data_IF_627291193652
#
_entry.id   IF_627291193652
#
_cell.length_a   1.000
_cell.length_b   1.000
_cell.length_c   1.000
_cell.angle_alpha   90.00
_cell.angle_beta   90.00
_cell.angle_gamma   90.00
#
_symmetry.space_group_name_H-M   'P 1'
#
loop_
_entity.id
_entity.type
_entity.pdbx_description
1 polymer ?
#
# COMPACT_ATOMS: atom_id res chain seq x y z
N UNK A 1 25.03 23.51 -24.52
CA UNK A 1 23.85 22.53 -24.14
C UNK A 1 23.85 23.05 -22.91
N UNK A 2 22.39 22.96 -22.65
CA UNK A 2 21.62 24.07 -20.99
C UNK A 2 22.77 23.58 -19.99
N UNK A 3 23.19 23.72 -19.08
CA UNK A 3 24.13 23.24 -17.75
C UNK A 3 23.16 21.90 -17.05
N UNK A 4 21.94 22.74 -16.86
CA UNK A 4 20.77 21.60 -16.09
C UNK A 4 20.59 20.07 -17.19
N UNK A 5 21.08 20.03 -18.42
CA UNK A 5 21.21 18.97 -19.12
C UNK A 5 22.22 18.24 -19.15
N UNK A 6 23.51 18.42 -18.69
CA UNK A 6 24.68 17.77 -18.41
C UNK A 6 25.18 17.50 -17.67
N UNK A 7 24.16 17.79 -16.00
CA UNK A 7 24.02 17.13 -15.31
C UNK A 7 23.20 16.11 -14.98
N UNK A 8 21.91 16.12 -15.61
CA UNK A 8 20.95 15.27 -15.47
C UNK A 8 21.65 14.13 -16.69
N UNK A 9 22.08 14.45 -17.57
CA UNK A 9 22.96 13.10 -18.25
C UNK A 9 24.51 12.68 -17.82
N UNK A 10 24.97 13.28 -16.70
CA UNK A 10 26.04 12.84 -15.89
C UNK A 10 25.44 11.60 -15.12
N UNK A 11 23.87 12.41 -13.99
CA UNK A 11 23.22 11.44 -13.04
C UNK A 11 22.76 10.23 -13.55
N UNK A 12 22.11 10.43 -15.32
CA UNK A 12 21.42 8.88 -15.37
C UNK A 12 22.76 8.23 -16.16
N UNK A 13 23.92 8.48 -16.12
CA UNK A 13 24.94 8.05 -16.77
C UNK A 13 25.52 7.05 -15.63
N UNK A 14 25.79 7.72 -14.08
CA UNK A 14 26.02 7.17 -12.96
C UNK A 14 24.79 5.64 -12.93
N UNK A 15 23.44 6.33 -12.72
CA UNK A 15 22.56 5.11 -12.76
C UNK A 15 22.56 3.75 -13.69
N UNK A 16 23.06 3.95 -14.43
CA UNK A 16 23.09 2.80 -15.69
C UNK A 16 24.68 1.68 -15.30
N UNK A 17 26.07 2.71 -14.90
CA UNK A 17 26.94 2.56 -14.60
C UNK A 17 26.83 1.69 -13.35
N UNK A 18 26.00 2.35 -12.31
CA UNK A 18 26.02 1.95 -11.05
C UNK A 18 24.98 0.37 -11.17
N UNK A 19 24.42 0.14 -12.08
CA UNK A 19 23.23 -0.73 -12.28
C UNK A 19 21.92 -0.76 -11.45
N UNK A 20 21.58 0.57 -10.89
CA UNK A 20 20.57 1.10 -10.29
C UNK A 20 19.45 1.81 -11.17
N UNK A 21 19.88 2.23 -12.38
CA UNK A 21 18.54 2.21 -13.29
C UNK A 21 17.82 1.64 -13.36
N UNK A 22 16.13 1.96 -13.09
CA UNK A 22 14.87 1.82 -13.17
C UNK A 22 14.43 1.18 -14.46
N UNK A 23 14.74 0.14 -15.38
CA UNK A 23 13.85 -0.36 -16.68
C UNK A 23 12.38 -0.59 -16.41
N UNK A 24 11.40 -0.38 -17.20
CA UNK A 24 10.32 -0.56 -17.29
C UNK A 24 10.06 -1.72 -18.00
N UNK A 25 9.35 -2.76 -17.67
CA UNK A 25 9.29 -4.01 -18.66
C UNK A 25 7.55 -3.87 -19.08
N UNK A 26 6.92 -3.76 -20.34
CA UNK A 26 6.07 -3.50 -20.54
C UNK A 26 5.12 -5.25 -20.48
N UNK A 27 3.60 -5.36 -20.18
CA UNK A 27 2.96 -6.52 -19.98
C UNK A 27 2.67 -7.09 -21.43
N UNK A 28 2.53 -7.85 -22.19
CA UNK A 28 1.50 -7.74 -22.98
C UNK A 28 -0.12 -8.96 -23.11
N UNK A 29 -0.21 -8.82 -21.81
CA UNK A 29 -1.37 -9.57 -21.33
C UNK A 29 -1.87 -8.62 -20.49
N UNK A 30 -3.24 -8.53 -20.19
CA UNK A 30 -3.66 -8.72 -18.75
C UNK A 30 -3.04 -8.53 -17.01
N UNK A 31 -3.13 -8.24 -16.69
CA UNK A 31 -2.36 -8.45 -15.26
C UNK A 31 -2.88 -9.48 -14.52
N UNK A 32 -2.29 -10.77 -14.31
CA UNK A 32 -3.06 -11.73 -13.70
C UNK A 32 -1.46 -12.94 -13.22
N UNK A 33 -1.97 -14.03 -12.50
CA UNK A 33 -1.17 -15.03 -11.88
C UNK A 33 -0.07 -15.49 -13.20
N UNK A 34 -0.38 -15.66 -14.11
CA UNK A 34 0.45 -15.75 -15.78
C UNK A 34 0.41 -14.61 -16.41
N UNK A 35 1.54 -13.80 -16.72
CA UNK A 35 1.23 -12.81 -17.91
C UNK A 35 2.19 -12.95 -18.93
N UNK A 36 1.80 -12.19 -19.82
CA UNK A 36 3.07 -12.37 -21.18
C UNK A 36 4.10 -11.17 -21.48
N UNK A 37 5.37 -11.53 -21.23
CA UNK A 37 6.53 -10.18 -21.72
C UNK A 37 7.68 -10.86 -22.28
N UNK A 38 7.92 -10.25 -23.39
CA UNK A 38 8.95 -10.32 -24.38
C UNK A 38 8.09 -11.72 -25.31
N UNK A 39 6.87 -12.03 -25.76
CA UNK A 39 6.36 -12.92 -26.27
C UNK A 39 6.16 -14.15 -24.78
N UNK A 40 7.11 -14.37 -24.19
CA UNK A 40 6.62 -15.55 -23.27
C UNK A 40 5.60 -15.51 -22.20
N UNK A 41 5.52 -16.62 -21.66
CA UNK A 41 4.27 -16.76 -20.86
C UNK A 41 5.11 -16.95 -19.22
N UNK A 42 4.98 -15.79 -18.35
CA UNK A 42 5.60 -16.21 -16.79
C UNK A 42 4.66 -16.20 -15.79
N UNK A 43 5.08 -16.51 -14.41
CA UNK A 43 4.29 -16.22 -13.46
C UNK A 43 4.74 -15.26 -13.12
N UNK A 44 3.82 -14.27 -12.42
CA UNK A 44 3.60 -12.79 -11.70
C UNK A 44 4.02 -13.10 -10.01
N UNK A 45 5.31 -12.74 -9.78
CA UNK A 45 5.65 -12.18 -8.67
C UNK A 45 5.66 -10.98 -8.00
N UNK A 46 5.48 -10.01 -8.91
CA UNK A 46 6.07 -8.73 -8.61
C UNK A 46 4.64 -7.84 -8.41
N UNK A 47 3.26 -8.18 -8.65
CA UNK A 47 1.55 -7.62 -8.55
C UNK A 47 1.20 -7.78 -7.20
N UNK A 48 0.77 -6.71 -6.55
CA UNK A 48 0.04 -5.64 -5.76
C UNK A 48 -1.49 -7.07 -6.24
N UNK A 49 -2.22 -7.62 -7.00
CA UNK A 49 -2.88 -8.56 -7.31
C UNK A 49 -3.15 -9.61 -6.13
N UNK A 50 -3.37 -8.95 -5.19
CA UNK A 50 -3.08 -10.22 -4.24
C UNK A 50 -4.38 -11.28 -3.92
N UNK A 51 -5.81 -10.76 -4.94
CA UNK A 51 -6.88 -11.32 -5.05
C UNK A 51 -7.04 -11.92 -6.57
N UNK A 52 -6.32 -11.57 -7.21
CA UNK A 52 -6.32 -11.81 -8.39
C UNK A 52 -7.72 -11.27 -8.98
N UNK A 53 -8.12 -10.00 -8.97
CA UNK A 53 -9.28 -9.62 -9.35
C UNK A 53 -9.07 -8.18 -10.32
N UNK A 54 -7.48 -8.36 -10.33
CA UNK A 54 -7.17 -7.07 -11.64
C UNK A 54 -7.89 -7.16 -12.82
N UNK A 55 -7.91 -8.80 -12.92
CA UNK A 55 -8.43 -9.40 -14.84
C UNK A 55 -9.77 -10.18 -14.18
N UNK A 56 -9.98 -10.32 -13.08
CA UNK A 56 -11.49 -11.45 -13.08
C UNK A 56 -12.71 -10.62 -13.85
N UNK A 57 -13.30 -11.69 -14.25
CA UNK A 57 -14.39 -11.10 -15.26
C UNK A 57 -15.71 -10.54 -14.78
N UNK A 58 -15.73 -10.97 -13.54
CA UNK A 58 -16.80 -10.25 -13.02
C UNK A 58 -16.63 -8.24 -12.93
N UNK A 59 -15.54 -8.31 -12.63
CA UNK A 59 -15.10 -7.30 -12.36
C UNK A 59 -14.96 -6.15 -13.80
N UNK A 60 -14.41 -6.56 -14.55
CA UNK A 60 -14.52 -6.22 -15.88
C UNK A 60 -15.51 -6.08 -16.73
N UNK A 61 -16.74 -6.93 -16.45
CA UNK A 61 -17.85 -6.31 -16.35
C UNK A 61 -18.71 -5.61 -16.01
N UNK A 62 -18.02 -5.23 -14.43
CA UNK A 62 -18.05 -4.51 -13.43
C UNK A 62 -17.97 -2.84 -13.99
N UNK A 63 -16.70 -2.89 -14.79
CA UNK A 63 -16.03 -1.84 -15.55
C UNK A 63 -17.10 -1.33 -16.29
N UNK A 64 -17.45 -2.41 -17.66
CA UNK A 64 -18.34 -2.10 -19.06
C UNK A 64 -19.37 -1.51 -18.32
N UNK A 65 -19.84 -2.10 -17.44
CA UNK A 65 -21.71 -1.57 -17.28
C UNK A 65 -21.27 -0.44 -16.29
N UNK A 66 -20.53 0.10 -15.85
CA UNK A 66 -20.33 1.42 -15.10
C UNK A 66 -19.88 2.52 -16.51
N UNK A 67 -19.15 1.86 -17.49
CA UNK A 67 -18.62 2.87 -18.74
C UNK A 67 -20.16 3.50 -19.02
N UNK A 68 -21.51 2.07 -19.45
CA UNK A 68 -22.19 2.46 -20.02
C UNK A 68 -23.24 3.10 -19.28
N UNK A 69 -23.66 3.01 -18.01
CA UNK A 69 -23.92 3.52 -16.58
C UNK A 69 -23.56 5.53 -16.10
N UNK A 70 -22.68 5.42 -16.38
CA UNK A 70 -22.23 6.54 -15.59
C UNK A 70 -21.20 7.42 -16.43
N UNK A 71 -20.33 6.69 -17.70
CA UNK A 71 -19.31 7.61 -18.57
C UNK A 71 -18.02 7.24 -17.82
N UNK A 72 -17.17 7.70 -18.42
CA UNK A 72 -16.01 7.12 -17.87
C UNK A 72 -15.10 8.15 -17.21
N UNK A 73 -15.59 9.18 -16.72
CA UNK A 73 -15.11 10.58 -16.06
C UNK A 73 -16.47 11.36 -15.89
N UNK A 74 -16.14 12.58 -14.63
CA UNK A 74 -16.96 13.27 -13.97
C UNK A 74 -16.55 14.80 -14.72
N UNK A 75 -15.31 14.88 -15.60
CA UNK A 75 -14.76 15.75 -15.78
C UNK A 75 -14.65 17.50 -14.66
N UNK A 76 -14.96 16.92 -13.05
CA UNK A 76 -15.00 17.80 -12.35
C UNK A 76 -14.73 17.33 -10.78
N UNK A 77 -14.66 18.26 -10.01
CA UNK A 77 -14.05 17.44 -8.99
C UNK A 77 -15.12 17.49 -7.98
N UNK A 78 -15.12 16.85 -6.89
CA UNK A 78 -16.29 16.46 -6.21
C UNK A 78 -17.49 17.35 -5.68
N UNK A 79 -17.01 18.76 -5.07
CA UNK A 79 -17.85 19.45 -4.24
C UNK A 79 -18.66 20.56 -5.54
N UNK A 80 -18.14 20.49 -6.80
CA UNK A 80 -18.75 21.57 -7.97
C UNK A 80 -19.69 20.14 -8.54
N UNK A 81 -19.60 19.48 -9.07
CA UNK A 81 -20.30 18.68 -10.38
C UNK A 81 -19.84 16.90 -10.32
N UNK A 82 -18.70 16.71 -9.67
CA UNK A 82 -18.38 15.64 -9.94
C UNK A 82 -18.14 14.52 -9.23
N UNK A 83 -19.60 14.61 -7.93
CA UNK A 83 -20.15 13.48 -7.19
C UNK A 83 -21.24 12.94 -7.66
N UNK A 84 -20.86 11.42 -7.86
CA UNK A 84 -21.85 10.68 -8.76
C UNK A 84 -22.29 10.07 -7.32
N UNK A 85 -23.93 9.13 -7.61
CA UNK A 85 -24.28 8.17 -6.42
C UNK A 85 -23.48 6.95 -6.38
N UNK A 86 -23.07 6.52 -6.99
CA UNK A 86 -21.69 5.22 -6.57
C UNK A 86 -20.72 5.78 -6.16
N UNK A 87 -20.24 7.29 -5.70
CA UNK A 87 -18.98 7.39 -4.75
C UNK A 87 -19.80 7.81 -3.58
N UNK A 88 -21.22 8.19 -3.46
CA UNK A 88 -21.35 7.99 -2.01
C UNK A 88 -21.65 6.41 -1.50
N UNK A 89 -22.72 5.71 -2.10
CA UNK A 89 -22.68 3.96 -2.54
C UNK A 89 -21.43 3.34 -1.58
N UNK A 90 -20.01 3.65 -2.38
CA UNK A 90 -19.01 3.08 -1.91
C UNK A 90 -17.83 3.65 -0.58
N UNK A 91 -18.37 5.07 -0.32
CA UNK A 91 -18.09 5.14 0.67
C UNK A 91 -18.90 4.80 1.88
N UNK A 92 -20.33 4.58 1.79
CA UNK A 92 -21.08 3.72 3.06
C UNK A 92 -20.54 2.07 2.83
N UNK A 93 -20.12 1.80 1.81
CA UNK A 93 -19.80 0.14 1.88
C UNK A 93 -18.52 0.35 2.40
N UNK A 94 -17.04 1.08 2.00
CA UNK A 94 -15.95 0.95 2.94
C UNK A 94 -16.29 1.42 4.32
N UNK A 95 -16.57 2.56 4.72
CA UNK A 95 -17.48 2.59 6.07
C UNK A 95 -17.95 1.26 6.86
N UNK A 96 -18.91 0.89 6.19
CA UNK A 96 -19.28 -0.15 6.91
C UNK A 96 -18.78 -1.04 6.56
N UNK A 97 -18.01 -1.70 5.93
CA UNK A 97 -16.83 -3.21 5.40
C UNK A 97 -15.95 -2.85 6.77
N UNK A 98 -14.94 -1.38 7.20
CA UNK A 98 -14.07 -1.26 8.17
C UNK A 98 -14.82 -0.83 9.49
N UNK A 99 -16.06 -0.93 9.80
CA UNK A 99 -16.73 -0.41 10.95
C UNK A 99 -15.99 1.08 11.51
N UNK A 100 -15.85 1.75 10.16
CA UNK A 100 -15.89 3.36 10.37
C UNK A 100 -17.16 4.09 10.46
N UNK A 101 -17.28 5.22 10.91
CA UNK A 101 -18.36 6.09 10.43
C UNK A 101 -19.00 6.77 9.77
N UNK A 102 -17.86 7.09 8.52
CA UNK A 102 -17.74 7.49 7.22
C UNK A 102 -16.63 7.31 6.59
N UNK A 103 -16.58 7.56 5.47
CA UNK A 103 -15.25 7.41 4.16
C UNK A 103 -15.31 8.89 3.10
N UNK A 104 -14.17 9.32 2.83
CA UNK A 104 -13.92 9.96 1.39
C UNK A 104 -12.83 9.45 0.62
N UNK A 105 -13.34 9.38 -0.48
CA UNK A 105 -12.67 9.13 -1.73
C UNK A 105 -11.92 9.99 -2.75
N UNK A 106 -10.62 9.12 -2.89
CA UNK A 106 -9.57 9.88 -3.33
C UNK A 106 -9.44 9.12 -4.94
N UNK A 107 -7.99 9.35 -5.64
CA UNK A 107 -7.71 9.13 -6.61
C UNK A 107 -7.01 8.03 -6.25
N UNK A 108 -5.88 7.97 -5.62
CA UNK A 108 -5.42 7.42 -4.77
C UNK A 108 -4.65 6.89 -3.57
N UNK A 109 -4.55 6.20 -2.80
CA UNK A 109 -4.15 6.46 -1.22
C UNK A 109 -3.05 7.44 -1.23
N UNK A 110 -1.97 7.60 -2.33
CA UNK A 110 -0.84 8.81 -2.44
C UNK A 110 -1.90 9.58 -1.67
N UNK A 111 -2.50 10.52 -2.47
CA UNK A 111 -3.43 11.44 -2.37
C UNK A 111 -3.89 11.87 -0.92
N UNK A 112 -4.79 10.61 -0.61
CA UNK A 112 -5.11 10.44 0.39
C UNK A 112 -4.69 10.70 1.72
N UNK A 113 -3.12 10.16 1.78
CA UNK A 113 -2.26 10.37 2.93
C UNK A 113 -1.84 11.99 2.73
N UNK A 114 -1.62 12.20 1.62
CA UNK A 114 -1.06 13.92 1.33
C UNK A 114 -2.32 14.74 2.16
N UNK A 115 -3.49 14.54 1.79
CA UNK A 115 -5.02 15.05 1.97
C UNK A 115 -5.40 15.40 3.18
N UNK A 116 -4.76 14.30 3.76
CA UNK A 116 -5.44 13.68 5.22
C UNK A 116 -4.23 14.69 6.14
N UNK A 117 -2.80 14.28 6.82
CA UNK A 117 -1.85 14.89 6.81
C UNK A 117 -1.99 16.38 6.73
N UNK A 118 -1.98 17.27 5.48
CA UNK A 118 -2.46 18.92 5.08
C UNK A 118 -3.78 19.03 5.11
N UNK A 119 -4.19 18.45 5.49
CA UNK A 119 -5.66 18.83 5.38
C UNK A 119 -5.77 18.93 7.40
N UNK A 120 -5.60 17.75 7.96
CA UNK A 120 -5.67 18.36 9.53
C UNK A 120 -5.08 18.88 9.98
N UNK A 121 -3.15 19.50 9.40
CA UNK A 121 -2.37 19.61 10.60
C UNK A 121 -1.96 20.91 10.06
N UNK A 122 -2.55 21.20 8.75
CA UNK A 122 -2.36 23.04 8.43
C UNK A 122 -3.57 23.40 8.78
N UNK A 123 -3.74 24.25 9.47
CA UNK A 123 -4.63 25.20 9.63
C UNK A 123 -5.42 25.89 8.53
N UNK A 124 -6.90 25.41 8.78
CA UNK A 124 -7.69 26.21 7.79
C UNK A 124 -8.73 26.97 8.69
N UNK A 125 -8.93 27.21 9.83
CA UNK A 125 -10.28 27.35 10.83
C UNK A 125 -9.69 29.27 11.48
N UNK A 126 -8.06 29.62 11.13
CA UNK A 126 -7.74 30.73 11.88
C UNK A 126 -7.69 30.32 13.49
N UNK A 127 -7.25 29.40 14.01
CA UNK A 127 -6.63 28.98 15.43
C UNK A 127 -5.21 29.34 15.08
N UNK A 128 -5.54 30.63 16.32
CA UNK A 128 -3.82 31.43 16.40
C UNK A 128 -3.42 30.40 17.80
N UNK A 129 -1.65 30.61 17.38
CA UNK A 129 -1.04 30.18 18.29
C UNK A 129 -1.43 28.39 18.87
N UNK A 130 -1.46 27.72 18.09
CA UNK A 130 -1.57 26.20 18.05
C UNK A 130 -0.08 25.68 17.35
N UNK A 131 0.32 24.28 17.99
CA UNK A 131 1.01 23.50 17.33
C UNK A 131 0.46 22.06 17.11
N UNK A 132 1.22 21.39 16.15
CA UNK A 132 0.32 20.28 16.81
C UNK A 132 1.84 19.24 16.55
N UNK A 133 1.08 17.96 16.30
CA UNK A 133 3.05 17.06 15.93
C UNK A 133 2.32 15.52 15.39
N UNK A 134 3.23 14.97 15.04
CA UNK A 134 3.10 13.68 14.11
C UNK A 134 4.60 12.67 14.48
N UNK A 135 3.48 12.14 14.71
CA UNK A 135 5.06 10.66 15.27
C UNK A 135 4.84 9.25 13.99
N UNK A 136 5.69 9.05 13.33
CA UNK A 136 5.60 8.42 12.31
C UNK A 136 6.65 7.26 12.36
N UNK A 137 6.22 5.94 11.98
CA UNK A 137 6.99 4.74 11.98
C UNK A 137 8.25 5.20 10.42
N UNK A 138 9.51 4.90 11.20
CA UNK A 138 10.73 4.99 10.51
C UNK A 138 10.36 4.55 8.93
N UNK A 139 9.80 3.25 8.55
CA UNK A 139 9.61 2.47 7.56
C UNK A 139 8.30 2.96 6.53
N UNK A 140 7.42 4.09 7.36
CA UNK A 140 6.07 4.25 6.71
C UNK A 140 6.69 4.61 5.01
N UNK A 141 5.31 4.28 4.25
CA UNK A 141 5.36 4.65 3.11
C UNK A 141 5.44 6.23 2.78
N UNK A 142 6.00 6.19 1.77
CA UNK A 142 6.38 7.63 0.93
C UNK A 142 5.18 8.47 1.24
N UNK A 143 4.04 7.85 1.06
CA UNK A 143 2.89 8.84 0.56
C UNK A 143 2.52 9.71 2.17
N UNK A 144 3.05 8.51 3.30
CA UNK A 144 3.23 9.27 4.91
C UNK A 144 4.03 9.96 4.94
N UNK A 145 5.28 10.10 5.13
CA UNK A 145 6.26 10.77 4.81
C UNK A 145 6.27 11.89 4.13
N UNK A 146 5.45 12.18 2.85
CA UNK A 146 5.49 12.96 1.59
C UNK A 146 4.30 14.16 2.33
N UNK A 147 3.33 13.61 2.67
CA UNK A 147 1.86 14.47 3.45
C UNK A 147 2.56 14.82 4.86
N UNK A 148 3.29 14.11 5.52
CA UNK A 148 4.15 14.88 6.64
C UNK A 148 4.46 16.24 6.43
N UNK A 149 5.74 16.45 5.49
CA UNK A 149 6.73 17.16 4.74
C UNK A 149 5.41 17.94 4.41
N UNK A 150 4.76 18.23 3.57
CA UNK A 150 3.74 18.97 3.34
C UNK A 150 2.84 20.14 4.30
N UNK A 151 2.74 19.21 5.99
CA UNK A 151 2.68 20.33 6.93
C UNK A 151 3.28 21.45 7.19
N UNK A 152 3.08 22.16 7.54
CA UNK A 152 4.13 23.71 8.03
C UNK A 152 4.82 23.52 9.04
N UNK A 153 6.26 23.51 9.05
CA UNK A 153 6.99 23.02 9.81
C UNK A 153 7.11 24.06 10.96
N UNK A 154 6.67 25.08 10.76
CA UNK A 154 6.40 26.42 11.96
C UNK A 154 5.22 25.71 13.40
N UNK A 155 4.15 25.32 12.64
CA UNK A 155 2.79 25.04 13.30
C UNK A 155 2.74 22.80 13.34
N UNK A 156 3.68 22.32 13.17
CA UNK A 156 3.83 21.24 13.30
C UNK A 156 5.45 20.52 13.33
N UNK A 157 5.27 19.99 14.60
CA UNK A 157 6.47 18.97 14.97
C UNK A 157 6.11 17.66 14.14
N UNK A 158 7.24 17.19 13.49
CA UNK A 158 7.44 15.89 13.18
C UNK A 158 8.69 15.01 13.92
N UNK A 159 7.87 13.84 14.79
CA UNK A 159 9.44 12.78 15.05
C UNK A 159 9.10 11.66 14.58
N UNK A 160 10.06 11.03 14.59
CA UNK A 160 9.97 9.53 13.94
C UNK A 160 10.69 8.22 14.95
N UNK A 161 9.95 7.73 14.61
CA UNK A 161 10.12 6.54 15.90
C UNK A 161 10.67 5.28 15.15
N UNK A 162 11.61 4.79 16.00
CA UNK A 162 12.03 3.26 15.29
C UNK A 162 11.08 2.55 14.92
N UNK A 163 11.71 1.33 13.68
CA UNK A 163 10.38 0.72 13.29
C UNK A 163 9.73 -0.48 14.09
N UNK A 164 8.53 -0.39 13.96
CA UNK A 164 8.05 -0.71 15.06
C UNK A 164 8.51 -0.94 16.62
N UNK A 165 9.03 -0.16 17.75
CA UNK A 165 9.65 0.04 18.15
C UNK A 165 8.85 1.06 19.19
N UNK A 166 7.51 0.04 20.10
CA UNK A 166 6.95 0.92 20.78
C UNK A 166 6.82 1.43 21.94
N UNK A 167 8.08 0.98 22.52
CA UNK A 167 8.86 1.91 23.96
C UNK A 167 9.46 3.14 23.44
N UNK A 168 10.15 3.04 21.65
CA UNK A 168 10.74 4.10 21.62
C UNK A 168 9.44 5.88 21.15
N UNK A 169 8.68 5.02 20.70
CA UNK A 169 7.68 5.89 20.95
C UNK A 169 6.79 6.03 21.90
N UNK A 170 6.74 5.33 22.70
CA UNK A 170 6.05 5.91 23.85
C UNK A 170 7.43 6.87 24.78
N UNK A 171 8.62 6.86 24.84
CA UNK A 171 9.58 7.77 25.04
C UNK A 171 9.50 9.32 24.44
N UNK A 172 9.12 9.52 22.79
CA UNK A 172 8.74 10.05 22.48
C UNK A 172 7.36 11.24 22.84
N UNK A 173 6.10 10.24 23.07
CA UNK A 173 5.46 10.84 23.88
C UNK A 173 5.49 10.99 25.18
N UNK A 174 6.02 10.56 25.73
CA UNK A 174 6.13 11.21 27.45
C UNK A 174 6.74 12.26 27.77
N UNK A 175 7.96 12.74 26.78
CA UNK A 175 8.81 13.85 26.07
C UNK A 175 7.78 14.69 25.80
N UNK A 176 7.04 14.44 25.30
CA UNK A 176 6.15 15.64 24.86
C UNK A 176 4.47 16.04 25.41
N UNK A 177 4.31 14.96 26.79
CA UNK A 177 3.19 14.96 27.22
C UNK A 177 2.42 16.21 27.86
N UNK A 178 3.63 17.97 28.23
CA UNK A 178 3.24 18.53 28.72
C UNK A 178 3.21 19.58 28.04
N UNK A 179 3.74 19.10 26.58
CA UNK A 179 3.65 20.24 25.26
C UNK A 179 2.21 20.57 25.27
N UNK A 180 1.92 21.78 24.59
CA UNK A 180 0.38 21.86 24.40
C UNK A 180 0.25 21.96 22.82
N UNK A 181 -0.07 20.58 22.82
CA UNK A 181 -0.29 20.10 21.16
C UNK A 181 -1.53 20.05 20.88
N UNK A 182 -2.30 20.76 19.64
CA UNK A 182 -3.50 20.72 19.37
C UNK A 182 -4.14 19.12 18.76
N UNK A 183 -3.42 18.66 18.46
CA UNK A 183 -3.25 17.27 17.49
C UNK A 183 -1.98 16.50 17.75
N UNK A 184 -2.02 15.40 18.72
CA UNK A 184 -0.92 14.32 18.36
C UNK A 184 -1.59 13.01 17.55
N UNK A 185 -0.65 12.90 16.93
CA UNK A 185 -1.33 12.18 15.56
C UNK A 185 -0.23 11.11 15.57
N UNK A 186 -0.37 9.65 15.31
CA UNK A 186 0.59 8.23 15.58
C UNK A 186 -0.11 7.99 14.16
N UNK A 187 1.27 8.05 13.33
CA UNK A 187 0.87 7.28 12.22
C UNK A 187 2.05 6.02 11.69
N UNK A 188 1.22 5.16 11.14
CA UNK A 188 1.84 4.08 10.85
C UNK A 188 1.25 3.01 9.21
N UNK A 189 2.00 2.37 8.79
CA UNK A 189 1.56 1.53 7.81
C UNK A 189 0.57 0.07 8.81
N UNK A 190 -0.19 -0.49 8.12
CA UNK A 190 -0.37 -1.54 8.85
C UNK A 190 0.32 -2.84 8.46
N UNK A 191 0.70 -2.95 7.09
CA UNK A 191 1.96 -3.60 6.75
C UNK A 191 2.87 -2.76 5.87
N UNK A 192 4.20 -3.18 6.55
CA UNK A 192 5.00 -2.20 5.64
C UNK A 192 5.58 -3.06 4.12
N UNK A 193 5.08 -2.39 3.23
CA UNK A 193 5.42 -2.71 1.87
C UNK A 193 6.70 -3.41 1.28
N UNK A 194 7.57 -3.38 2.06
CA UNK A 194 9.16 -4.14 1.64
C UNK A 194 9.07 -4.96 2.37
N UNK A 195 8.73 -5.40 3.15
CA UNK A 195 9.16 -6.12 4.68
C UNK A 195 8.00 -7.34 4.72
N UNK A 196 6.86 -7.12 4.34
CA UNK A 196 5.51 -7.65 4.99
C UNK A 196 5.28 -8.04 5.69
N UNK A 197 5.82 -7.02 7.06
CA UNK A 197 5.60 -7.45 8.20
C UNK A 197 4.51 -6.31 8.69
N UNK A 198 4.04 -6.83 9.98
CA UNK A 198 2.41 -6.00 10.67
C UNK A 198 3.13 -4.77 11.44
N UNK A 199 2.63 -3.89 12.18
CA UNK A 199 2.53 -3.04 12.51
C UNK A 199 1.84 -3.27 14.26
N UNK A 200 2.28 -3.29 15.29
CA UNK A 200 2.07 -3.67 16.50
C UNK A 200 0.42 -2.84 16.90
N UNK A 201 -0.29 -2.57 16.10
CA UNK A 201 -1.47 -1.99 16.37
C UNK A 201 -2.58 -2.56 17.86
N UNK A 202 -2.16 -3.53 18.62
CA UNK A 202 -2.91 -2.99 20.12
C UNK A 202 -2.09 -2.04 20.71
N UNK A 203 -1.12 -1.98 20.76
CA UNK A 203 0.17 -1.24 21.88
C UNK A 203 -0.17 -0.24 20.82
N UNK A 204 0.12 0.12 19.91
CA UNK A 204 0.19 1.51 19.22
C UNK A 204 -1.01 2.08 19.80
N UNK A 205 -2.48 1.87 19.56
CA UNK A 205 -3.76 1.49 20.00
C UNK A 205 -3.89 2.23 21.68
N UNK A 206 -3.11 1.06 22.18
CA UNK A 206 -2.90 1.47 23.92
C UNK A 206 -2.12 2.47 24.05
N UNK A 207 -1.19 3.57 23.58
CA UNK A 207 -0.53 4.48 23.61
C UNK A 207 -1.32 5.78 22.73
N UNK A 208 -1.94 5.57 22.00
CA UNK A 208 -2.77 6.87 21.19
C UNK A 208 -3.67 6.89 22.05
N UNK A 209 -4.42 5.98 22.98
CA UNK A 209 -5.17 6.27 24.27
C UNK A 209 -4.56 7.11 25.58
N UNK A 210 -3.60 6.74 26.30
CA UNK A 210 -2.81 6.85 27.14
C UNK A 210 -2.39 8.26 27.20
N UNK A 211 -2.12 8.51 25.84
CA UNK A 211 -1.30 10.34 25.55
C UNK A 211 -2.39 10.93 24.42
N UNK A 212 -3.72 10.54 24.44
CA UNK A 212 -4.86 11.35 23.46
C UNK A 212 -4.51 11.78 22.34
N UNK A 213 -3.80 10.70 21.78
CA UNK A 213 -3.11 11.22 20.10
C UNK A 213 -4.54 10.05 19.38
N UNK A 214 -4.19 10.40 17.84
CA UNK A 214 -5.42 9.79 17.27
C UNK A 214 -4.26 8.68 16.55
N UNK A 215 -4.88 7.79 16.41
CA UNK A 215 -4.23 6.41 15.41
C UNK A 215 -4.23 6.78 13.95
N UNK A 216 -3.24 6.96 12.98
CA UNK A 216 -3.63 6.49 11.65
C UNK A 216 -2.75 5.19 10.80
N UNK A 217 -3.57 4.28 10.50
CA UNK A 217 -3.13 3.38 9.57
C UNK A 217 -3.33 3.46 8.34
N UNK A 218 -2.43 3.21 7.71
CA UNK A 218 -2.18 2.80 6.29
C UNK A 218 -2.89 1.70 6.07
N UNK A 219 -3.94 0.91 5.69
CA UNK A 219 -3.97 -0.47 5.63
C UNK A 219 -3.61 -1.04 3.94
N UNK A 220 -3.36 -0.26 3.07
CA UNK A 220 -3.37 -0.26 1.84
C UNK A 220 -3.07 -1.91 1.36
N UNK A 221 -1.94 -2.40 1.84
CA UNK A 221 -1.51 -3.98 1.70
C UNK A 221 -2.12 -4.73 2.46
N UNK A 222 -2.78 -4.26 3.22
CA UNK A 222 -3.90 -5.57 4.79
C UNK A 222 -5.38 -5.18 3.84
N UNK A 223 -6.28 -4.52 3.49
CA UNK A 223 -7.23 -4.65 2.71
C UNK A 223 -7.71 -5.65 1.57
N UNK A 224 -8.60 -6.73 1.68
CA UNK A 224 -8.59 -7.83 0.92
C UNK A 224 -7.72 -8.32 1.28
N UNK A 225 -6.53 -8.95 2.25
CA UNK A 225 -5.88 -9.59 2.44
C UNK A 225 -5.67 -10.44 3.72
N UNK A 226 -5.62 -9.43 4.90
CA UNK A 226 -5.43 -9.84 6.10
C UNK A 226 -6.95 -9.86 6.93
N UNK A 227 -7.02 -10.99 8.13
CA UNK A 227 -7.91 -11.02 8.75
C UNK A 227 -8.90 -11.97 7.93
N UNK A 228 -9.97 -12.73 8.62
CA UNK A 228 -10.56 -14.10 8.19
C UNK A 228 -11.83 -13.72 7.15
N UNK A 229 -12.20 -12.15 7.22
CA UNK A 229 -13.41 -11.45 6.03
C UNK A 229 -12.39 -10.50 4.92
N UNK A 230 -10.93 -10.25 5.45
CA UNK A 230 -10.60 -9.44 4.35
C UNK A 230 -10.32 -8.17 4.66
N UNK A 231 -10.79 -7.81 5.84
CA UNK A 231 -10.69 -6.50 6.53
C UNK A 231 -9.39 -5.67 7.16
N UNK A 232 -8.54 -6.20 6.59
CA UNK A 232 -6.99 -6.04 6.77
C UNK A 232 -6.84 -6.03 8.25
N UNK A 233 -5.16 -5.17 8.72
CA UNK A 233 -4.89 -5.66 9.52
C UNK A 233 -5.58 -5.43 11.09
N UNK A 234 -6.56 -4.61 11.34
CA UNK A 234 -6.97 -4.17 12.23
C UNK A 234 -8.07 -5.38 12.29
N UNK A 235 -8.61 -5.90 11.61
CA UNK A 235 -9.28 -7.46 11.85
C UNK A 235 -8.03 -8.42 12.75
N UNK A 236 -7.44 -8.66 11.54
CA UNK A 236 -6.27 -9.89 12.18
C UNK A 236 -5.36 -9.64 13.29
N UNK A 237 -5.92 -8.28 14.14
CA UNK A 237 -4.86 -8.51 15.20
C UNK A 237 -6.25 -8.09 16.56
N UNK A 238 -7.38 -7.89 15.95
CA UNK A 238 -8.62 -8.29 17.28
C UNK A 238 -8.32 -6.68 17.53
N UNK A 239 -8.66 -5.87 16.71
CA UNK A 239 -8.59 -4.29 17.17
C UNK A 239 -9.56 -3.50 15.96
N UNK A 240 -10.45 -4.13 14.90
CA UNK A 240 -11.10 -4.15 14.28
C UNK A 240 -12.21 -2.67 14.72
N UNK A 241 -12.52 -1.54 14.08
CA UNK A 241 -13.24 -0.62 14.65
C UNK A 241 -13.23 0.09 15.95
N UNK A 242 -11.70 -0.05 16.31
CA UNK A 242 -10.74 0.54 17.42
C UNK A 242 -9.33 1.68 16.87
N UNK A 243 -9.85 2.03 15.58
CA UNK A 243 -8.23 2.44 14.80
C UNK A 243 -9.51 4.21 14.53
N UNK A 244 -8.56 5.35 14.84
CA UNK A 244 -9.50 6.48 14.57
C UNK A 244 -9.37 6.93 13.15
N UNK A 245 -8.25 6.65 12.54
CA UNK A 245 -8.34 6.98 10.96
C UNK A 245 -7.33 5.87 10.35
N UNK A 246 -8.60 5.29 9.05
CA UNK A 246 -7.83 4.18 8.57
C UNK A 246 -7.81 4.60 7.25
N UNK A 247 -6.81 4.58 6.43
CA UNK A 247 -6.31 4.69 5.03
C UNK A 247 -5.88 4.00 4.15
N UNK A 248 -6.40 3.64 2.78
CA UNK A 248 -6.27 2.30 2.35
C UNK A 248 -6.81 2.91 0.63
N UNK A 249 -5.94 1.58 -0.17
CA UNK A 249 -6.27 2.00 -1.60
C UNK A 249 -7.35 0.54 -2.52
N UNK A 250 -7.75 1.30 -3.64
CA UNK A 250 -8.76 0.57 -4.14
C UNK A 250 -7.37 0.35 -5.79
N UNK A 251 -6.76 0.13 -5.65
CA UNK A 251 -5.60 0.18 -6.67
C UNK A 251 -4.39 -1.42 -6.53
N UNK A 252 -4.50 -2.13 -5.93
CA UNK A 252 -4.52 -3.37 -5.18
C UNK A 252 -5.61 -4.99 -5.05
N UNK A 253 -5.64 -5.44 -4.07
CA UNK A 253 -6.65 -6.65 -3.56
C UNK A 253 -7.48 -5.86 -4.17
N UNK A 254 -8.78 -4.84 -3.98
CA UNK A 254 -9.68 -4.28 -4.40
C UNK A 254 -10.02 -4.31 -5.49
N UNK A 255 -9.33 -5.16 -7.11
CA UNK A 255 -9.73 -4.63 -8.14
C UNK A 255 -8.83 -4.49 -9.02
N UNK A 256 -7.77 -3.78 -8.41
CA UNK A 256 -6.58 -3.26 -9.07
C UNK A 256 -6.55 -2.10 -10.03
N UNK A 257 -7.04 -1.77 -9.90
CA UNK A 257 -7.42 -0.33 -10.41
C UNK A 257 -6.68 0.75 -9.77
N UNK A 258 -7.59 2.35 -9.79
CA UNK A 258 -7.11 3.06 -9.62
C UNK A 258 -8.22 3.71 -7.86
N UNK A 259 -7.33 4.41 -6.98
CA UNK A 259 -8.89 4.69 -6.36
C UNK A 259 -7.87 5.06 -4.77
N UNK A 260 -7.87 5.64 -3.98
CA UNK A 260 -7.82 5.89 -2.31
C UNK A 260 -8.45 6.46 -1.83
N UNK A 261 -9.02 5.98 -0.34
CA UNK A 261 -10.16 6.48 0.92
C UNK A 261 -8.99 6.73 1.91
N UNK A 262 -10.18 7.92 2.91
CA UNK A 262 -9.78 8.09 4.24
C UNK A 262 -11.01 7.45 5.19
N UNK A 263 -11.25 6.33 5.99
CA UNK A 263 -12.54 5.83 6.41
C UNK A 263 -11.80 6.46 8.82
N UNK A 264 -12.90 7.00 9.08
CA UNK A 264 -13.34 7.35 10.10
C UNK A 264 -14.15 7.66 11.06
N UNK A 265 -13.90 8.95 12.08
CA UNK A 265 -15.13 9.70 12.81
C UNK A 265 -15.87 11.01 11.52
N UNK A 266 -16.91 10.69 11.45
CA UNK A 266 -17.90 11.90 10.64
C UNK A 266 -17.39 12.62 10.76
N UNK A 267 -16.25 13.64 11.84
CA UNK A 267 -16.37 14.75 12.23
C UNK A 267 -14.88 14.75 11.33
N UNK A 268 -13.94 13.79 11.52
CA UNK A 268 -12.70 14.18 11.08
C UNK A 268 -12.88 13.80 9.21
N UNK A 269 -13.82 12.69 8.81
CA UNK A 269 -14.18 12.99 7.63
C UNK A 269 -14.96 14.21 6.78
N UNK A 270 -15.97 14.52 7.78
CA UNK A 270 -16.62 16.06 7.36
C UNK A 270 -15.46 17.13 6.98
N UNK A 271 -14.64 17.03 8.29
CA UNK A 271 -13.63 18.09 7.75
C UNK A 271 -12.69 18.48 6.77
N UNK A 272 -12.02 16.89 6.71
CA UNK A 272 -11.15 16.70 4.97
C UNK A 272 -12.22 16.89 3.93
N UNK A 273 -13.06 16.97 3.91
CA UNK A 273 -14.32 17.36 2.52
C UNK A 273 -13.81 18.87 2.15
N UNK A 274 -13.81 19.76 3.60
CA UNK A 274 -13.66 21.03 3.57
C UNK A 274 -12.09 21.37 2.81
N UNK A 275 -11.19 20.67 3.96
CA UNK A 275 -9.70 21.07 3.68
C UNK A 275 -8.83 20.74 2.74
N UNK A 276 -9.44 19.11 2.41
CA UNK A 276 -7.90 18.42 1.94
C UNK A 276 -7.97 18.71 0.79
N UNK A 277 -6.69 19.54 0.07
CA UNK A 277 -6.85 19.76 -1.37
C UNK A 277 -6.04 18.89 -2.56
N UNK A 278 -6.09 17.62 -1.82
CA UNK A 278 -6.38 16.69 -3.54
C UNK A 278 -7.66 16.29 -3.53
N UNK A 279 -8.63 16.15 -2.48
CA UNK A 279 -10.17 16.15 -2.73
C UNK A 279 -10.89 17.17 -3.45
N UNK A 280 -10.53 18.83 -2.69
CA UNK A 280 -11.13 19.96 -3.35
C UNK A 280 -10.62 20.24 -4.77
N UNK A 281 -9.36 19.83 -5.29
CA UNK A 281 -8.48 20.64 -6.54
C UNK A 281 -8.23 19.23 -7.62
N UNK A 282 -8.58 18.34 -7.19
CA UNK A 282 -8.30 17.43 -8.81
C UNK A 282 -9.65 16.74 -8.39
N UNK A 283 -9.77 15.84 -9.96
CA UNK A 283 -10.75 14.99 -10.12
C UNK A 283 -11.54 14.02 -9.52
N UNK A 284 -12.78 13.90 -9.52
CA UNK A 284 -13.51 12.56 -8.83
C UNK A 284 -12.79 11.29 -9.17
N UNK A 285 -12.74 10.72 -8.70
CA UNK A 285 -12.27 9.06 -8.52
C UNK A 285 -13.41 8.59 -10.07
N UNK A 286 -13.01 8.17 -11.11
CA UNK A 286 -13.80 7.71 -12.88
C UNK A 286 -15.30 6.49 -12.24
N UNK A 287 -16.17 7.06 -12.20
CA UNK A 287 -17.62 6.46 -11.55
C UNK A 287 -17.82 5.11 -12.47
N UNK A 288 -17.19 4.78 -13.51
CA UNK A 288 -17.14 3.43 -13.80
C UNK A 288 -16.07 2.26 -13.18
N UNK A 289 -14.98 3.11 -12.13
CA UNK A 289 -14.06 2.45 -11.49
C UNK A 289 -14.81 2.31 -10.20
N UNK A 290 -15.57 3.04 -9.37
CA UNK A 290 -16.23 3.26 -8.35
C UNK A 290 -16.78 1.98 -8.62
N UNK A 291 -18.03 2.13 -9.52
CA UNK A 291 -18.58 0.75 -9.51
C UNK A 291 -18.02 -0.73 -9.87
N UNK A 292 -16.55 -0.79 -10.26
CA UNK A 292 -16.12 -1.59 -10.21
C UNK A 292 -15.53 -2.35 -8.45
N UNK A 293 -15.08 -0.91 -7.70
CA UNK A 293 -14.85 -1.08 -6.56
C UNK A 293 -15.73 -1.91 -5.65
N UNK A 294 -17.23 -1.36 -6.20
CA UNK A 294 -18.23 -1.55 -4.93
C UNK A 294 -18.46 -3.44 -5.68
N UNK A 295 -18.27 -3.91 -6.90
CA UNK A 295 -18.21 -4.70 -7.11
C UNK A 295 -17.05 -6.43 -6.74
N UNK A 296 -15.84 -5.28 -6.21
CA UNK A 296 -14.76 -6.06 -5.45
C UNK A 296 -14.83 -6.12 -4.37
N UNK A 297 -15.50 -5.13 -3.38
CA UNK A 297 -16.32 -5.65 -2.24
C UNK A 297 -18.00 -6.80 -2.20
N UNK A 298 -18.01 -6.74 -3.08
CA UNK A 298 -19.61 -7.37 -3.27
C UNK A 298 -18.84 -8.96 -3.07
N UNK A 299 -17.93 -9.36 -4.14
CA UNK A 299 -17.11 -10.56 -4.48
C UNK A 299 -16.77 -11.12 -2.88
N UNK A 300 -15.38 -10.17 -2.33
CA UNK A 300 -15.11 -10.48 -1.03
C UNK A 300 -16.19 -11.05 -0.22
N UNK A 301 -17.08 -9.99 0.21
CA UNK A 301 -17.82 -10.44 1.10
C UNK A 301 -18.97 -11.61 1.08
N UNK A 302 -19.27 -11.92 -0.43
CA UNK A 302 -20.08 -13.24 -0.57
C UNK A 302 -19.04 -14.45 -0.77
N UNK A 303 -18.13 -14.32 -1.33
CA UNK A 303 -16.59 -15.77 -1.26
C UNK A 303 -15.68 -15.22 -0.31
N UNK A 304 -14.95 -16.24 0.76
CA UNK A 304 -14.09 -16.01 1.31
C UNK A 304 -12.69 -16.82 1.22
N UNK A 305 -13.54 -17.47 0.25
CA UNK A 305 -12.42 -18.63 -0.66
C UNK A 305 -10.91 -17.88 -0.79
N UNK A 306 -11.43 -16.42 -1.01
CA UNK A 306 -10.22 -16.23 -2.03
C UNK A 306 -9.21 -15.35 -0.85
N UNK A 307 -9.38 -14.94 0.19
CA UNK A 307 -8.84 -14.56 1.22
C UNK A 307 -7.91 -15.83 1.77
N UNK A 308 -9.13 -17.08 2.07
CA UNK A 308 -8.36 -18.22 2.42
C UNK A 308 -7.28 -18.80 1.37
N UNK A 309 -7.61 -18.90 0.25
CA UNK A 309 -6.59 -19.17 -1.15
C UNK A 309 -5.34 -18.55 -0.96
N UNK A 310 -5.09 -17.39 -0.80
CA UNK A 310 -3.84 -16.47 -0.64
C UNK A 310 -3.12 -16.86 0.42
N UNK A 311 -4.31 -17.17 1.85
CA UNK A 311 -3.48 -17.39 2.95
C UNK A 311 -2.88 -18.98 2.74
N UNK A 312 -3.02 -19.80 2.04
CA UNK A 312 -2.93 -21.20 2.02
C UNK A 312 -1.49 -20.84 0.50
N UNK A 313 -1.72 -20.54 -0.25
CA UNK A 313 -0.57 -20.05 -1.20
C UNK A 313 0.52 -19.31 -0.65
N UNK A 314 0.62 -18.77 0.49
CA UNK A 314 1.07 -17.62 1.40
C UNK A 314 1.99 -18.64 1.91
N UNK A 315 1.72 -19.65 2.77
CA UNK A 315 1.93 -20.08 3.62
C UNK A 315 2.97 -21.70 2.99
N UNK A 316 2.36 -22.24 1.66
CA UNK A 316 3.04 -23.00 0.73
C UNK A 316 4.16 -22.36 0.34
N UNK A 317 4.50 -21.14 0.02
CA UNK A 317 5.52 -20.72 -0.84
C UNK A 317 6.48 -20.58 0.38
N UNK A 318 5.90 -19.64 1.50
CA UNK A 318 7.26 -19.65 2.56
C UNK A 318 7.73 -20.59 3.08
N UNK A 319 7.19 -21.74 2.80
CA UNK A 319 7.25 -23.18 3.69
C UNK A 319 8.64 -23.47 2.66
N UNK A 320 8.24 -23.26 1.23
CA UNK A 320 9.10 -24.29 0.36
C UNK A 320 10.22 -23.41 0.10
N UNK A 321 9.99 -21.93 0.03
CA UNK A 321 10.97 -21.39 0.01
C UNK A 321 12.05 -21.32 0.80
N UNK A 322 12.22 -21.22 1.99
CA UNK A 322 13.09 -21.92 3.27
C UNK A 322 13.32 -22.81 3.14
N UNK A 323 12.82 -24.09 2.58
CA UNK A 323 13.14 -25.56 2.49
C UNK A 323 14.49 -25.59 1.31
N UNK A 324 14.11 -24.60 0.54
CA UNK A 324 15.05 -24.67 -0.74
C UNK A 324 16.63 -23.59 -0.09
N UNK A 325 16.67 -22.90 1.01
CA UNK A 325 17.51 -22.57 1.63
C UNK A 325 17.74 -21.15 1.35
N UNK A 326 16.70 -20.43 1.29
CA UNK A 326 16.65 -18.94 1.04
C UNK A 326 16.39 -18.39 2.23
N UNK A 327 16.72 -17.17 2.84
CA UNK A 327 16.56 -16.41 4.24
C UNK A 327 15.08 -15.46 3.40
N UNK A 328 14.44 -15.80 4.26
CA UNK A 328 13.02 -14.86 4.08
C UNK A 328 13.14 -14.04 5.02
N UNK A 329 12.34 -12.58 5.33
CA UNK A 329 11.63 -11.94 6.95
C UNK A 329 10.61 -12.69 6.79
N UNK A 330 10.22 -13.36 8.33
CA UNK A 330 9.16 -14.23 8.83
C UNK A 330 7.87 -13.40 8.87
N UNK A 331 6.43 -13.97 8.86
CA UNK A 331 5.28 -13.14 8.97
C UNK A 331 4.11 -13.96 8.30
N UNK A 332 3.19 -13.65 7.75
CA UNK A 332 2.02 -14.22 7.60
C UNK A 332 1.56 -13.90 6.26
N UNK A 333 1.95 -12.32 5.76
CA UNK A 333 1.86 -11.63 5.02
C UNK A 333 2.12 -12.33 3.71
N UNK A 334 1.36 -12.15 2.33
CA UNK A 334 2.07 -12.74 0.91
C UNK A 334 2.83 -11.49 0.46
N UNK A 335 3.39 -10.85 0.45
CA UNK A 335 4.93 -10.13 0.97
C UNK A 335 5.54 -10.61 1.13
N UNK A 336 6.62 -11.79 0.73
CA UNK A 336 7.67 -12.67 1.17
C UNK A 336 8.79 -12.07 0.23
N UNK A 337 9.65 -10.98 1.26
CA UNK A 337 11.17 -10.48 1.14
C UNK A 337 11.89 -11.78 1.30
N UNK A 338 12.72 -11.98 0.35
CA UNK A 338 13.71 -13.18 -0.31
C UNK A 338 15.12 -12.80 0.39
N UNK A 339 15.60 -12.33 1.29
CA UNK A 339 17.38 -11.64 1.36
C UNK A 339 18.48 -11.99 0.43
N UNK A 340 19.45 -10.95 -0.03
CA UNK A 340 20.19 -10.99 -1.45
C UNK A 340 21.45 -10.58 -0.19
N UNK A 341 20.98 -9.43 0.63
CA UNK A 341 22.21 -8.50 0.80
C UNK A 341 22.70 -7.63 -0.40
N UNK A 342 23.06 -8.07 -1.62
CA UNK A 342 23.78 -7.23 -2.51
C UNK A 342 23.03 -7.11 -3.71
N UNK A 343 23.06 -5.56 -4.10
CA UNK A 343 22.16 -5.08 -5.02
C UNK A 343 22.30 -5.87 -6.50
N UNK A 344 23.72 -5.98 -6.77
CA UNK A 344 23.93 -6.90 -8.26
C UNK A 344 23.67 -8.06 -8.24
N UNK A 345 23.44 -8.80 -6.95
CA UNK A 345 22.61 -9.93 -7.44
C UNK A 345 21.23 -10.41 -7.02
N UNK A 346 20.41 -9.24 -6.31
CA UNK A 346 19.16 -8.99 -6.50
C UNK A 346 18.71 -8.82 -7.91
N UNK A 347 19.37 -7.63 -8.79
CA UNK A 347 19.05 -7.25 -9.72
C UNK A 347 19.53 -8.58 -10.74
N UNK A 348 20.99 -9.56 -10.47
CA UNK A 348 21.30 -10.47 -11.46
C UNK A 348 20.21 -11.95 -11.13
N UNK A 349 19.72 -11.71 -10.12
CA UNK A 349 18.68 -13.24 -9.70
C UNK A 349 17.28 -12.50 -10.34
N UNK A 350 16.65 -11.43 -10.18
CA UNK A 350 15.73 -10.82 -10.86
C UNK A 350 15.77 -11.49 -12.57
N UNK A 351 16.98 -10.73 -13.04
CA UNK A 351 17.14 -11.20 -14.48
C UNK A 351 16.93 -13.05 -14.47
N UNK A 352 17.57 -13.23 -14.46
CA UNK A 352 17.70 -14.94 -14.23
C UNK A 352 16.71 -15.95 -13.91
N UNK A 353 15.87 -15.08 -13.17
CA UNK A 353 14.50 -15.51 -13.26
C UNK A 353 13.16 -16.12 -13.88
N UNK A 354 13.61 -13.91 -14.76
CA UNK A 354 12.80 -13.75 -15.54
C UNK A 354 12.74 -15.00 -16.61
N UNK A 355 13.97 -15.04 -17.11
CA UNK A 355 14.69 -15.95 -18.01
C UNK A 355 13.92 -17.78 -18.17
N UNK A 356 13.97 -18.05 -16.54
CA UNK A 356 13.36 -19.30 -16.10
C UNK A 356 11.94 -19.05 -15.82
N UNK A 357 11.16 -18.16 -16.75
CA UNK A 357 9.87 -18.26 -17.04
C UNK A 357 9.16 -17.17 -15.42
N UNK A 358 9.98 -16.65 -14.54
CA UNK A 358 9.51 -16.17 -13.22
C UNK A 358 9.49 -14.39 -13.43
N UNK A 359 8.76 -13.33 -13.22
CA UNK A 359 8.85 -12.18 -12.87
C UNK A 359 8.60 -11.69 -11.37
N UNK A 360 10.01 -11.58 -10.65
CA UNK A 360 10.07 -11.15 -9.84
C UNK A 360 10.75 -10.04 -9.76
N UNK A 361 10.75 -8.81 -8.61
CA UNK A 361 11.87 -7.48 -9.03
C UNK A 361 12.41 -7.71 -7.95
N UNK A 362 13.87 -7.23 -8.18
CA UNK A 362 14.96 -6.96 -6.92
C UNK A 362 14.59 -5.95 -6.47
N UNK A 363 14.82 -5.32 -5.39
CA UNK A 363 14.85 -3.85 -4.44
C UNK A 363 16.10 -4.05 -3.88
N UNK A 364 16.55 -2.51 -3.67
CA UNK A 364 17.71 -1.89 -3.37
C UNK A 364 17.54 -0.33 -3.18
N UNK A 365 18.44 0.19 -2.71
CA UNK A 365 18.80 1.33 -2.04
C UNK A 365 18.38 1.95 -3.34
N UNK A 366 17.63 3.22 -3.34
CA UNK A 366 17.10 3.79 -2.01
C UNK A 366 15.86 3.07 -1.76
N UNK A 367 15.22 2.34 -2.10
CA UNK A 367 14.04 1.21 -1.76
C UNK A 367 14.07 0.56 -0.64
N UNK A 368 15.10 -0.09 -0.57
CA UNK A 368 15.38 -0.71 1.04
C UNK A 368 16.74 -0.31 1.41
N UNK A 369 16.91 -0.31 3.00
CA UNK A 369 18.36 0.08 3.27
C UNK A 369 19.49 -0.68 2.69
N UNK A 370 20.65 -0.28 2.87
CA UNK A 370 22.13 -0.49 2.13
C UNK A 370 22.56 -1.91 2.67
N UNK A 371 22.72 -2.87 1.91
CA UNK A 371 23.11 -4.16 2.62
C UNK A 371 22.02 -5.16 2.75
N UNK A 372 20.04 -4.61 2.52
CA UNK A 372 19.39 -4.91 2.23
C UNK A 372 19.01 -5.39 1.42
N UNK A 373 19.04 -5.66 0.05
CA UNK A 373 18.88 -6.04 -1.29
C UNK A 373 17.84 -7.29 -1.03
N UNK A 374 16.70 -7.34 -2.12
CA UNK A 374 16.08 -8.56 -2.03
C UNK A 374 15.50 -8.60 -3.10
N UNK A 375 15.20 -9.32 -3.18
CA UNK A 375 14.04 -10.42 -4.01
C UNK A 375 12.63 -9.91 -3.59
N UNK A 376 10.86 -9.27 -4.02
CA UNK A 376 10.24 -9.33 -3.35
C UNK A 376 9.17 -9.59 -3.99
N UNK A 377 9.08 -10.96 -3.28
CA UNK A 377 7.99 -12.46 -3.82
C UNK A 377 6.45 -11.49 -3.41
N UNK A 378 5.58 -12.00 -4.28
CA UNK A 378 4.18 -11.06 -3.93
C UNK A 378 3.47 -12.15 -4.53
N UNK A 379 2.70 -12.96 -3.79
CA UNK A 379 1.75 -14.22 -3.27
C UNK A 379 0.78 -13.89 -3.80
N UNK A 380 -0.34 -14.55 -4.80
CA UNK A 380 -1.71 -14.39 -5.08
C UNK A 380 -2.76 -15.12 -5.07
N UNK A 381 -3.93 -14.91 -4.93
CA UNK A 381 -5.13 -15.85 -4.93
C UNK A 381 -5.23 -16.76 -6.43
N UNK A 382 -4.62 -15.97 -7.28
CA UNK A 382 -4.62 -16.39 -8.31
C UNK A 382 -3.66 -17.62 -9.26
N UNK A 383 -2.97 -17.24 -7.98
CA UNK A 383 -1.88 -18.63 -8.34
C UNK A 383 -2.47 -19.92 -8.25
N UNK A 384 -2.52 -21.02 -9.13
CA UNK A 384 -2.41 -22.34 -8.93
C UNK A 384 -0.99 -23.20 -7.62
N UNK A 385 -1.24 -24.20 -7.82
CA UNK A 385 -0.29 -24.78 -6.98
C UNK A 385 0.38 -25.37 -7.96
N UNK A 386 0.67 -25.56 -9.34
CA UNK A 386 1.55 -25.82 -10.39
C UNK A 386 2.25 -24.25 -10.40
N UNK A 387 1.56 -23.18 -10.68
CA UNK A 387 2.43 -22.13 -10.72
C UNK A 387 3.22 -21.69 -9.51
N UNK A 388 2.70 -22.37 -8.51
CA UNK A 388 3.73 -21.97 -7.53
C UNK A 388 4.85 -23.04 -7.34
N UNK A 389 4.57 -24.29 -8.09
CA UNK A 389 5.84 -25.28 -7.78
C UNK A 389 6.72 -25.17 -8.98
N UNK A 390 6.56 -24.61 -10.05
CA UNK A 390 7.35 -23.77 -10.94
C UNK A 390 8.08 -23.22 -10.86
N UNK A 391 8.04 -22.00 -10.31
CA UNK A 391 8.47 -21.15 -9.16
C UNK A 391 9.26 -21.56 -8.65
N UNK A 392 9.19 -22.26 -7.60
CA UNK A 392 10.01 -22.96 -6.59
C UNK A 392 11.23 -23.63 -7.60
N UNK A 393 10.63 -24.05 -8.48
CA UNK A 393 11.88 -24.73 -9.33
C UNK A 393 12.97 -23.86 -9.88
N UNK A 394 12.45 -22.66 -10.48
CA UNK A 394 13.04 -21.57 -10.83
C UNK A 394 14.24 -21.09 -9.91
N UNK A 395 13.29 -20.90 -8.71
CA UNK A 395 14.14 -20.38 -7.50
C UNK A 395 15.53 -21.11 -7.57
N UNK A 396 15.12 -22.70 -7.09
CA UNK A 396 16.06 -23.93 -7.20
C UNK A 396 17.36 -23.66 -8.25
N UNK A 397 17.06 -23.17 -9.34
CA UNK A 397 17.89 -23.42 -10.49
C UNK A 397 18.86 -22.02 -10.61
N UNK A 398 18.13 -20.85 -10.48
CA UNK A 398 18.75 -19.26 -10.41
C UNK A 398 19.91 -19.53 -8.94
N UNK A 399 19.17 -20.38 -8.03
CA UNK A 399 19.77 -19.91 -6.24
C UNK A 399 21.37 -21.06 -6.52
N UNK A 400 21.23 -22.07 -6.93
CA UNK A 400 22.48 -22.81 -7.61
C UNK A 400 23.08 -22.77 -8.41
N UNK A 401 22.79 -21.63 -9.27
CA UNK A 401 23.97 -21.17 -10.35
C UNK A 401 24.34 -20.05 -10.03
N UNK A 402 23.87 -18.83 -8.84
CA UNK A 402 24.03 -17.93 -8.45
C UNK A 402 25.10 -18.17 -6.97
N UNK A 403 24.80 -19.24 -6.24
CA UNK A 403 25.62 -19.68 -5.66
C UNK A 403 24.82 -18.80 -4.17
N UNK A 404 23.82 -18.70 -4.27
CA UNK A 404 22.74 -18.02 -3.09
C UNK A 404 22.22 -19.29 -2.37
N UNK A 405 22.17 -20.66 -2.51
CA UNK A 405 21.90 -21.77 -1.76
C UNK A 405 22.79 -23.29 -2.29
#
# INVERSE_FOLDING_TARGET
MQPILEILNKALGDFKSSNTYKYETPLESPQDAVVKVKGKKVVMLASNNYLGLASHPKIKKAVVDGVKKFGPGMASVRFICGTNEVHLELEKRIASFLKCEDTILYLSCFSANEGLFAGLLNDRLGFENYKDILYSDRLNHASIIDGGRLCKGETTDRKIYEHRDVNHLERLLEEDKDKNYRFRIIATDGVFSMEGDLAPLPELKNLAKKYNALLVVDDSHALGVLGKTGRGTPEELNVLGQIDIITGTLGKAMGGAVGGFISGKKEIISYLRQTSRPYIFSNSLPPCLAYSAMKAFELLQKDKSLVKKLRDNTQYFRKEIKNLGYKIIDGIHPIVPIMLGEASLAQNASFELLKEGVYVKGLWFPVVPRGEARLRAQISAAHSKKDLDRVLEAFRKVGKRLKII
#
